data_IF_658117206020
#
_entry.id   IF_658117206020
#
_cell.length_a   1.000
_cell.length_b   1.000
_cell.length_c   1.000
_cell.angle_alpha   90.00
_cell.angle_beta   90.00
_cell.angle_gamma   90.00
#
_symmetry.space_group_name_H-M   'P 1'
#
loop_
_entity.id
_entity.type
_entity.pdbx_description
1 polymer ?
#
# COMPACT_ATOMS: atom_id res chain seq x y z
N UNK A 1 -20.79 2.68 -21.51
CA UNK A 1 -20.70 1.64 -22.58
C UNK A 1 -20.50 0.15 -21.38
N UNK A 2 -21.70 -0.55 -21.89
CA UNK A 2 -22.06 -2.03 -21.29
C UNK A 2 -21.23 -3.17 -21.31
N UNK A 3 -20.01 -3.22 -21.24
CA UNK A 3 -19.13 -3.90 -21.27
C UNK A 3 -19.77 -5.45 -21.24
N UNK A 4 -19.84 -6.19 -22.04
CA UNK A 4 -20.00 -7.92 -21.40
C UNK A 4 -18.78 -8.36 -20.55
N UNK A 5 -18.60 -8.86 -19.53
CA UNK A 5 -17.99 -9.36 -19.23
C UNK A 5 -17.36 -10.81 -19.32
N UNK A 6 -16.23 -11.00 -19.47
CA UNK A 6 -16.13 -12.82 -19.89
C UNK A 6 -16.19 -13.50 -19.21
N UNK A 7 -16.82 -14.69 -19.45
CA UNK A 7 -17.03 -15.83 -18.53
C UNK A 7 -16.10 -16.36 -17.38
N UNK A 8 -16.85 -16.25 -16.38
CA UNK A 8 -16.01 -16.44 -15.18
C UNK A 8 -15.85 -14.71 -14.22
N UNK A 9 -15.95 -13.98 -14.99
CA UNK A 9 -15.27 -12.43 -14.21
C UNK A 9 -16.74 -12.20 -13.45
N UNK A 10 -16.70 -11.46 -12.56
CA UNK A 10 -17.66 -10.69 -11.78
C UNK A 10 -17.10 -9.58 -11.36
N UNK A 11 -17.95 -8.49 -11.14
CA UNK A 11 -18.05 -7.25 -10.96
C UNK A 11 -17.72 -7.21 -9.20
N UNK A 12 -16.52 -6.74 -8.62
CA UNK A 12 -16.50 -6.44 -7.12
C UNK A 12 -16.39 -4.90 -6.71
N UNK A 13 -16.60 -4.62 -5.88
CA UNK A 13 -16.10 -2.97 -5.15
C UNK A 13 -14.84 -3.76 -4.80
N UNK A 14 -13.84 -2.46 -4.66
CA UNK A 14 -12.41 -2.71 -4.45
C UNK A 14 -12.25 -2.84 -2.99
N UNK A 15 -13.02 -2.31 -2.38
CA UNK A 15 -13.13 -2.63 -0.43
C UNK A 15 -14.04 -3.61 -0.57
N UNK A 16 -14.21 -4.59 -1.24
CA UNK A 16 -15.26 -6.42 -0.89
C UNK A 16 -13.68 -6.66 -0.73
N UNK A 17 -12.38 -6.16 -1.39
CA UNK A 17 -11.73 -7.54 -1.79
C UNK A 17 -10.40 -6.90 -1.74
N UNK A 18 -9.88 -5.99 -0.94
CA UNK A 18 -9.04 -5.26 -0.60
C UNK A 18 -8.95 -4.89 0.74
N UNK A 19 -8.53 -5.63 1.27
CA UNK A 19 -8.42 -4.87 3.15
C UNK A 19 -7.10 -3.80 3.76
N UNK A 20 -7.55 -2.71 3.70
CA UNK A 20 -6.68 -1.65 4.96
C UNK A 20 -5.99 -2.07 6.52
N UNK A 21 -4.96 -2.23 6.64
CA UNK A 21 -4.26 -2.61 7.37
C UNK A 21 -4.62 -1.69 8.50
N UNK A 22 -4.82 -2.06 9.94
CA UNK A 22 -4.95 -1.74 10.57
C UNK A 22 -3.99 -1.40 12.10
N UNK A 23 -2.76 -2.38 11.66
CA UNK A 23 -1.53 -2.18 12.51
C UNK A 23 -0.79 -1.16 12.53
N UNK A 24 -0.74 -0.93 14.22
CA UNK A 24 0.16 -0.38 14.66
C UNK A 24 1.26 -0.34 15.48
N UNK A 25 2.08 0.24 15.49
CA UNK A 25 3.17 0.23 16.82
C UNK A 25 2.98 1.43 17.53
N UNK A 26 3.36 1.46 19.27
CA UNK A 26 2.71 2.77 20.03
C UNK A 26 4.79 3.00 20.09
N UNK A 27 5.60 2.02 19.79
CA UNK A 27 7.28 2.05 20.12
C UNK A 27 8.06 1.84 18.90
N UNK A 28 7.77 2.23 17.41
CA UNK A 28 8.52 1.29 16.84
C UNK A 28 10.07 1.08 16.93
N UNK A 29 10.56 1.64 17.52
CA UNK A 29 12.28 1.33 17.47
C UNK A 29 12.26 0.22 18.92
N UNK A 30 11.43 0.65 20.14
CA UNK A 30 11.56 -0.78 20.93
C UNK A 30 10.51 -1.65 19.84
N UNK A 31 9.87 -2.01 19.34
CA UNK A 31 9.35 -3.14 18.68
C UNK A 31 10.05 -3.52 17.35
N UNK A 32 11.51 -2.97 17.43
CA UNK A 32 12.79 -3.36 16.22
C UNK A 32 12.55 -3.06 14.75
N UNK A 33 11.67 -1.61 14.76
CA UNK A 33 11.38 -1.63 13.55
C UNK A 33 12.38 -0.02 13.40
N UNK A 34 13.00 -0.38 12.43
CA UNK A 34 13.88 1.05 12.31
C UNK A 34 13.86 1.75 11.04
N UNK A 35 12.85 1.14 9.97
CA UNK A 35 12.66 2.03 8.95
C UNK A 35 10.89 2.69 9.00
N UNK A 36 11.12 3.82 8.34
CA UNK A 36 9.86 4.25 7.41
C UNK A 36 9.85 4.97 6.23
N UNK A 37 8.51 4.92 6.12
CA UNK A 37 8.20 5.76 4.50
C UNK A 37 7.53 6.41 4.42
N UNK A 38 7.80 7.82 4.24
CA UNK A 38 6.66 8.73 3.57
C UNK A 38 6.78 9.03 2.53
N UNK A 39 5.80 9.57 2.00
CA UNK A 39 5.39 10.05 0.28
C UNK A 39 6.27 10.61 -0.44
N UNK A 40 7.48 11.28 -0.04
CA UNK A 40 8.67 11.46 -0.37
C UNK A 40 9.76 10.18 -1.26
N UNK A 41 9.50 9.82 -0.11
CA UNK A 41 9.91 7.94 -0.89
C UNK A 41 9.04 6.58 -1.60
N UNK A 42 8.45 7.71 -2.25
CA UNK A 42 7.31 6.61 -3.22
C UNK A 42 7.49 7.27 -4.51
N UNK A 43 7.88 6.97 -5.72
CA UNK A 43 8.23 7.14 -6.66
C UNK A 43 6.54 7.17 -7.76
N UNK A 44 6.07 7.93 -8.51
CA UNK A 44 4.97 7.58 -9.42
C UNK A 44 5.71 6.49 -10.42
N UNK A 45 4.67 5.62 -10.64
CA UNK A 45 5.07 4.35 -11.48
C UNK A 45 6.10 3.63 -11.25
N UNK A 46 6.95 3.87 -10.45
CA UNK A 46 8.18 2.53 -9.30
C UNK A 46 7.19 2.10 -8.13
N UNK A 47 6.74 0.54 -8.60
CA UNK A 47 6.60 -0.40 -7.52
C UNK A 47 7.17 -0.67 -6.44
N UNK A 48 8.79 -0.47 -6.66
CA UNK A 48 9.71 -0.37 -5.50
C UNK A 48 9.83 0.40 -4.65
N UNK A 49 10.12 0.56 -3.54
CA UNK A 49 10.94 1.54 -2.19
C UNK A 49 11.94 1.53 -2.53
N UNK A 50 12.55 2.80 -2.98
CA UNK A 50 13.96 3.27 -3.69
C UNK A 50 14.60 3.55 -2.18
N UNK A 51 13.72 4.26 -1.49
CA UNK A 51 14.67 4.88 -0.31
C UNK A 51 13.34 4.83 0.84
N UNK A 52 14.10 5.18 1.91
CA UNK A 52 13.16 5.00 3.77
C UNK A 52 13.96 6.05 4.35
N UNK A 53 13.50 6.81 5.50
CA UNK A 53 14.10 7.34 6.59
C UNK A 53 14.24 6.32 7.70
N UNK A 54 15.28 6.87 8.70
CA UNK A 54 15.13 6.21 10.07
C UNK A 54 14.51 6.34 11.29
N UNK A 55 13.79 5.43 12.12
CA UNK A 55 12.63 5.38 12.79
C UNK A 55 13.23 6.23 14.14
N UNK A 56 14.27 6.55 14.41
CA UNK A 56 15.44 6.90 14.77
C UNK A 56 16.15 8.52 14.99
N UNK A 57 15.38 9.01 13.81
CA UNK A 57 15.31 10.45 13.63
C UNK A 57 14.30 11.05 14.38
N UNK A 58 13.14 10.71 14.52
CA UNK A 58 12.27 11.02 15.42
C UNK A 58 11.22 11.47 15.04
N UNK A 59 10.25 10.30 14.07
CA UNK A 59 9.20 10.21 13.41
C UNK A 59 8.34 9.83 14.12
N UNK A 60 6.84 10.34 14.05
CA UNK A 60 5.54 9.84 14.86
C UNK A 60 5.06 9.14 14.24
N UNK A 61 5.71 8.09 13.28
CA UNK A 61 4.51 7.48 12.24
C UNK A 61 4.60 5.68 13.39
N UNK A 62 2.89 5.40 13.32
CA UNK A 62 2.89 3.95 13.77
C UNK A 62 2.45 3.08 12.97
N UNK A 63 1.72 3.52 11.66
CA UNK A 63 1.33 2.83 10.86
C UNK A 63 2.33 2.00 10.58
N UNK A 64 1.68 -0.05 10.51
CA UNK A 64 2.85 -0.91 10.06
C UNK A 64 2.86 -1.62 8.99
N UNK A 65 3.67 -1.48 8.26
CA UNK A 65 3.77 -2.62 6.73
C UNK A 65 4.31 -3.02 7.29
N UNK A 66 4.23 -4.38 6.46
CA UNK A 66 5.02 -5.69 5.97
C UNK A 66 5.45 -6.21 4.67
N UNK A 67 6.33 -7.06 4.36
CA UNK A 67 6.55 -7.26 3.08
C UNK A 67 4.98 -7.93 2.18
N UNK A 68 5.03 -7.75 0.97
CA UNK A 68 4.24 -7.98 0.00
C UNK A 68 2.83 -6.86 0.25
N UNK A 69 3.24 -5.90 0.86
CA UNK A 69 1.58 -5.15 1.29
C UNK A 69 1.85 -4.09 0.54
N UNK A 70 0.86 -3.58 -0.10
CA UNK A 70 1.16 -2.60 -0.94
C UNK A 70 0.97 -0.94 -0.16
N UNK A 71 1.81 -0.22 0.16
CA UNK A 71 2.31 1.29 0.42
C UNK A 71 1.32 2.27 -0.75
N UNK A 72 -0.02 2.48 -0.69
CA UNK A 72 -0.41 3.55 -1.29
C UNK A 72 -0.64 4.78 -0.63
N UNK A 73 0.13 5.96 -1.50
CA UNK A 73 -0.45 7.29 -0.98
C UNK A 73 -1.45 8.16 -1.67
N UNK A 74 -2.41 7.69 -0.07
CA UNK A 74 -3.80 8.61 -0.30
C UNK A 74 -3.77 9.84 -0.59
N UNK A 75 -3.24 11.17 0.09
CA UNK A 75 -2.54 12.28 0.10
C UNK A 75 -2.41 12.70 -1.76
N UNK A 76 -3.18 13.82 -2.38
CA UNK A 76 -2.45 13.94 -3.50
C UNK A 76 -3.07 12.32 -4.64
N UNK A 77 -3.42 11.58 -4.50
CA UNK A 77 -3.93 9.93 -4.47
C UNK A 77 -3.40 9.94 -6.76
N UNK A 78 -3.95 11.20 -6.76
CA UNK A 78 -3.79 11.58 -8.63
C UNK A 78 -2.46 11.21 -8.96
N UNK A 79 -1.44 11.50 -8.01
CA UNK A 79 -0.07 11.29 -8.58
C UNK A 79 0.03 9.28 -8.43
N UNK A 80 -0.44 9.08 -8.18
CA UNK A 80 -0.34 7.48 -8.47
C UNK A 80 1.21 6.81 -7.63
N UNK A 81 1.08 7.39 -6.39
CA UNK A 81 2.85 7.02 -5.60
C UNK A 81 2.14 5.39 -5.32
N UNK A 82 2.59 4.82 -5.53
CA UNK A 82 1.76 3.58 -5.25
C UNK A 82 3.55 2.27 -5.21
N UNK A 83 3.46 1.82 -3.57
CA UNK A 83 4.87 0.29 -4.50
C UNK A 83 4.39 -0.98 -3.35
N UNK A 84 5.03 -1.90 -3.68
CA UNK A 84 5.10 -2.93 -2.55
C UNK A 84 6.56 -2.75 -1.94
N UNK A 85 5.54 -3.07 -0.57
CA UNK A 85 6.86 -3.51 0.26
C UNK A 85 7.76 -5.01 0.42
N UNK A 86 8.98 -4.58 0.30
CA UNK A 86 10.08 -5.67 0.60
C UNK A 86 10.49 -6.03 2.02
N UNK A 87 10.60 -5.07 2.91
CA UNK A 87 10.81 -5.06 4.30
C UNK A 87 9.45 -4.76 5.35
N UNK A 88 9.52 -4.29 6.02
CA UNK A 88 8.80 -3.97 7.51
C UNK A 88 9.05 -3.38 7.86
N UNK A 89 8.64 -2.49 8.06
CA UNK A 89 8.64 -0.77 8.20
C UNK A 89 7.22 -0.12 9.09
N UNK A 90 7.16 1.32 9.58
CA UNK A 90 6.10 2.56 9.88
C UNK A 90 5.86 3.32 8.62
N UNK A 91 4.85 3.65 8.45
CA UNK A 91 4.67 4.60 7.25
C UNK A 91 4.09 6.36 7.45
N UNK A 92 3.71 6.99 7.09
CA UNK A 92 3.48 8.50 7.38
C UNK A 92 1.76 7.94 7.20
N UNK A 93 1.14 9.13 7.98
CA UNK A 93 -0.60 8.89 7.95
C UNK A 93 -1.40 8.83 6.53
N UNK A 94 -0.15 9.67 5.65
CA UNK A 94 -0.57 10.03 4.59
C UNK A 94 -0.71 8.31 3.60
N UNK A 95 -0.35 7.39 4.03
CA UNK A 95 0.28 5.84 3.37
C UNK A 95 -0.56 5.23 4.02
N UNK A 96 -1.89 4.15 3.17
CA UNK A 96 -2.71 3.33 3.09
C UNK A 96 -1.80 2.14 3.18
N UNK A 97 -1.58 1.18 4.18
CA UNK A 97 -1.06 -0.17 3.80
C UNK A 97 -2.27 -1.11 3.31
N UNK A 98 -2.16 -1.08 2.14
CA UNK A 98 -2.90 -2.42 1.63
C UNK A 98 -3.10 -3.61 1.64
N UNK A 99 -3.87 -4.87 1.60
CA UNK A 99 -3.64 -6.22 1.08
C UNK A 99 -5.01 -6.69 0.26
N UNK A 100 -4.81 -7.53 -0.20
CA UNK A 100 -5.64 -8.58 -0.75
C UNK A 100 -6.27 -9.24 0.51
N UNK A 101 -8.00 -8.83 0.45
CA UNK A 101 -8.86 -9.46 1.50
C UNK A 101 -8.84 -11.20 1.07
N UNK A 102 -9.01 -11.20 -0.21
CA UNK A 102 -9.17 -13.27 -0.72
C UNK A 102 -8.17 -12.82 -1.97
N UNK A 103 -6.95 -13.54 -1.71
CA UNK A 103 -6.05 -13.91 -2.50
C UNK A 103 -6.67 -14.50 -3.62
N UNK A 104 -8.17 -15.76 -3.56
CA UNK A 104 -8.42 -16.31 -4.56
C UNK A 104 -9.33 -15.75 -5.44
N UNK A 105 -9.50 -14.47 -4.82
CA UNK A 105 -10.65 -13.17 -6.05
C UNK A 105 -9.72 -12.38 -6.21
N UNK A 106 -8.63 -11.88 -5.47
CA UNK A 106 -7.81 -10.69 -5.94
C UNK A 106 -6.23 -11.28 -5.90
N UNK A 107 -5.37 -11.51 -6.85
CA UNK A 107 -4.09 -11.90 -6.25
C UNK A 107 -3.58 -10.39 -5.44
N UNK A 108 -2.76 -10.55 -4.52
CA UNK A 108 -2.07 -9.73 -3.95
C UNK A 108 -0.97 -8.94 -5.40
N UNK A 109 -0.48 -9.93 -6.34
CA UNK A 109 0.83 -8.96 -6.65
C UNK A 109 0.14 -8.37 -7.97
N UNK A 110 -1.22 -8.40 -8.28
CA UNK A 110 -2.51 -7.58 -9.14
C UNK A 110 -2.64 -6.08 -8.40
N UNK A 111 -3.25 -6.09 -7.04
CA UNK A 111 -3.22 -5.22 -6.62
C UNK A 111 -2.45 -4.03 -6.89
N UNK A 112 -1.07 -3.71 -6.34
CA UNK A 112 -0.33 -2.92 -7.24
C UNK A 112 -0.70 -2.20 -8.37
N UNK A 113 -1.09 -2.83 -9.64
CA UNK A 113 -1.37 -2.42 -10.57
C UNK A 113 -2.20 -1.58 -10.88
N UNK A 114 -3.48 -2.48 -10.41
CA UNK A 114 -4.60 -1.95 -10.20
C UNK A 114 -4.87 -0.52 -9.73
N UNK A 115 -4.17 -0.36 -8.55
CA UNK A 115 -4.07 1.31 -7.92
C UNK A 115 -2.99 2.32 -8.99
N UNK A 116 -2.27 1.57 -9.85
CA UNK A 116 -1.78 2.60 -10.67
C UNK A 116 -2.53 3.06 -12.07
N UNK A 117 -3.67 2.55 -11.97
CA UNK A 117 -4.05 2.64 -12.93
C UNK A 117 -5.32 3.63 -13.61
N UNK A 118 -5.50 4.59 -14.43
CA UNK A 118 -6.07 6.13 -14.35
C UNK A 118 -7.84 5.34 -14.47
N UNK A 119 -8.19 4.56 -14.63
CA UNK A 119 -9.69 3.89 -14.08
C UNK A 119 -9.86 4.23 -12.81
N UNK A 120 -8.94 3.83 -11.67
CA UNK A 120 -8.58 4.27 -10.16
C UNK A 120 -9.05 5.08 -9.75
N UNK A 121 -8.70 6.26 -10.26
CA UNK A 121 -8.63 7.86 -9.82
C UNK A 121 -9.78 8.22 -10.77
#
# INVERSE_FOLDING_TARGET
MNKVLKPGWRHVKFGDVVRLSKARSKDPLADGIERYVGLEHLEPGDLRIRSWGNVADGVTFTSVFKPGQVLFGKRRAYQRKVAVADFSGVCSGDIYVLESKAPKVLLPELLPFICQTDAFF
#
